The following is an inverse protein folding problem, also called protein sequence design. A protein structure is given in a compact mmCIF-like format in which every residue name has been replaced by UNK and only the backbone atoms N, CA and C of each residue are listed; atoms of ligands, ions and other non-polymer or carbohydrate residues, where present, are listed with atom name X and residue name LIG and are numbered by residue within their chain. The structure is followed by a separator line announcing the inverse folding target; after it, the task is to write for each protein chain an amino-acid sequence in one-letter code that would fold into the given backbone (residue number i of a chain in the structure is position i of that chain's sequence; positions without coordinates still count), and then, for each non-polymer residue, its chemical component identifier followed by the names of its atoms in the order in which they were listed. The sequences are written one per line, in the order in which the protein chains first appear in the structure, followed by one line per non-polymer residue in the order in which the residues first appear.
data_IF_489979450526
#
_entry.id   IF_489979450526
#
_cell.length_a   1.000
_cell.length_b   1.000
_cell.length_c   1.000
_cell.angle_alpha   90.00
_cell.angle_beta   90.00
_cell.angle_gamma   90.00
#
_symmetry.space_group_name_H-M   'P 1'
#
loop_
_entity.id
_entity.type
_entity.pdbx_description
1 polymer ?
#
# COMPACT_ATOMS: atom_id res chain seq x y z
N UNK A 1 -7.67 -33.19 3.02
CA UNK A 1 -7.66 -31.80 2.78
C UNK A 1 -6.45 -30.97 2.74
N UNK A 2 -5.66 -30.64 1.82
CA UNK A 2 -4.49 -29.92 1.86
C UNK A 2 -4.88 -28.53 1.98
N UNK A 3 -3.94 -27.49 3.34
CA UNK A 3 -4.44 -26.69 3.65
C UNK A 3 -3.51 -25.91 2.73
N UNK A 4 -3.54 -25.08 1.78
CA UNK A 4 -2.44 -23.98 1.42
C UNK A 4 -2.79 -22.72 1.85
N UNK A 5 -1.44 -22.00 2.56
CA UNK A 5 -1.16 -20.51 3.25
C UNK A 5 -0.40 -20.04 2.36
N UNK A 6 -0.81 -18.95 2.20
CA UNK A 6 -0.18 -17.73 1.72
C UNK A 6 1.37 -17.64 1.13
N UNK A 7 1.95 -17.87 2.26
CA UNK A 7 3.70 -18.33 1.95
C UNK A 7 4.11 -19.06 0.98
N UNK A 8 3.14 -20.33 0.90
CA UNK A 8 2.86 -21.51 -0.11
C UNK A 8 3.08 -21.13 -1.90
N UNK A 9 2.00 -19.85 -1.94
CA UNK A 9 1.43 -19.45 -3.18
C UNK A 9 2.03 -18.23 -3.91
N UNK A 10 2.48 -17.40 -3.02
CA UNK A 10 3.06 -16.13 -3.05
C UNK A 10 2.20 -14.91 -3.63
N UNK A 11 2.93 -14.02 -3.52
CA UNK A 11 2.15 -12.74 -3.87
C UNK A 11 1.21 -12.56 -5.33
N UNK A 12 2.27 -13.10 -6.55
CA UNK A 12 1.56 -13.01 -7.84
C UNK A 12 0.52 -14.06 -7.87
N UNK A 13 0.95 -15.32 -7.79
CA UNK A 13 -0.67 -16.27 -7.69
C UNK A 13 -1.70 -15.42 -6.69
N UNK A 14 -1.79 -15.03 -5.47
CA UNK A 14 -2.69 -14.47 -4.71
C UNK A 14 -3.33 -13.33 -5.23
N UNK A 15 -2.64 -12.49 -6.04
CA UNK A 15 -3.27 -11.84 -6.99
C UNK A 15 -3.94 -11.95 -8.54
N UNK A 16 -3.50 -13.10 -9.03
CA UNK A 16 -4.23 -14.12 -9.84
C UNK A 16 -5.57 -14.74 -9.21
N UNK A 17 -5.45 -14.85 -8.22
CA UNK A 17 -6.54 -15.59 -7.91
C UNK A 17 -7.55 -14.57 -7.61
N UNK A 18 -7.46 -13.43 -7.04
CA UNK A 18 -8.28 -12.48 -6.97
C UNK A 18 -9.14 -11.57 -8.05
N UNK A 19 -8.29 -11.72 -8.93
CA UNK A 19 -8.73 -10.85 -10.89
C UNK A 19 -10.32 -11.36 -10.72
N UNK A 20 -10.70 -12.57 -10.56
CA UNK A 20 -12.07 -12.22 -10.48
C UNK A 20 -12.36 -11.62 -9.77
N UNK A 21 -12.58 -10.87 -9.01
CA UNK A 21 -13.10 -10.47 -7.94
C UNK A 21 -12.81 -8.57 -8.65
N UNK A 22 -11.96 -8.72 -9.22
CA UNK A 22 -11.79 -7.32 -9.51
C UNK A 22 -12.60 -6.87 -11.11
N UNK A 23 -12.81 -5.55 -10.86
CA UNK A 23 -12.79 -4.62 -12.36
C UNK A 23 -11.58 -4.88 -13.74
N UNK A 24 -11.80 -5.26 -14.70
CA UNK A 24 -10.90 -5.48 -15.82
C UNK A 24 -10.05 -4.14 -15.67
N UNK A 25 -8.75 -4.22 -15.77
CA UNK A 25 -7.57 -3.45 -15.94
C UNK A 25 -7.03 -2.87 -14.26
N UNK A 26 -7.67 -3.34 -13.35
CA UNK A 26 -6.96 -2.96 -12.18
C UNK A 26 -6.08 -3.58 -12.06
N UNK A 27 -4.98 -4.50 -12.42
CA UNK A 27 -4.54 -5.32 -11.63
C UNK A 27 -2.70 -4.75 -12.42
N UNK A 28 -2.89 -4.28 -13.09
CA UNK A 28 -1.25 -4.41 -14.33
C UNK A 28 -0.77 -3.18 -13.00
N UNK A 29 -0.75 -2.76 -12.13
CA UNK A 29 0.20 -1.89 -11.41
C UNK A 29 -0.30 -2.20 -10.07
N UNK A 30 0.76 -1.24 -9.41
CA UNK A 30 0.23 -0.63 -8.15
C UNK A 30 -0.88 -0.12 -7.50
N UNK A 31 -1.71 0.48 -8.16
CA UNK A 31 -3.29 1.73 -7.97
C UNK A 31 -4.06 1.01 -8.51
N UNK A 32 -4.97 1.47 -7.60
CA UNK A 32 -6.56 1.03 -8.12
C UNK A 32 -6.59 2.37 -8.66
N UNK A 33 -7.68 2.21 -10.08
CA UNK A 33 -8.19 3.14 -10.73
C UNK A 33 -9.80 3.22 -10.17
N UNK A 34 -10.00 4.40 -10.31
CA UNK A 34 -11.61 4.99 -9.83
C UNK A 34 -12.26 5.86 -11.05
N UNK A 35 -12.64 5.69 -11.64
CA UNK A 35 -13.18 6.55 -13.10
C UNK A 35 -14.23 7.26 -12.44
N UNK A 36 -14.26 8.54 -12.41
CA UNK A 36 -15.43 9.48 -11.73
C UNK A 36 -16.14 10.40 -13.20
N UNK A 37 -17.20 10.75 -13.10
CA UNK A 37 -17.95 11.48 -14.10
C UNK A 37 -16.64 12.71 -15.09
N UNK A 38 -15.61 13.06 -14.13
CA UNK A 38 -14.94 13.82 -15.12
C UNK A 38 -13.54 13.97 -14.31
N UNK A 39 -13.22 12.95 -13.64
CA UNK A 39 -11.66 12.50 -13.53
C UNK A 39 -11.35 11.32 -12.92
N UNK A 40 -10.23 10.99 -13.12
CA UNK A 40 -9.46 9.39 -12.94
C UNK A 40 -8.70 9.59 -11.50
N UNK A 41 -9.62 8.93 -10.56
CA UNK A 41 -8.55 8.93 -9.12
C UNK A 41 -7.33 7.26 -9.09
N UNK A 42 -6.25 7.80 -9.05
CA UNK A 42 -5.42 6.71 -8.48
C UNK A 42 -5.43 6.39 -7.02
N UNK A 43 -5.79 5.41 -6.40
CA UNK A 43 -5.51 5.01 -5.00
C UNK A 43 -4.28 3.91 -5.20
N UNK A 44 -3.69 4.29 -4.53
CA UNK A 44 -2.48 3.04 -3.57
C UNK A 44 -2.77 3.30 -1.73
N UNK A 45 -2.14 2.18 -1.45
CA UNK A 45 -1.60 1.91 -0.15
C UNK A 45 -0.59 0.85 -0.22
N UNK A 46 0.32 1.48 0.82
CA UNK A 46 1.36 1.05 1.08
C UNK A 46 2.14 0.55 2.33
N UNK A 47 2.14 -0.52 2.96
CA UNK A 47 2.84 -0.67 4.27
C UNK A 47 3.93 -0.57 4.73
N UNK A 48 4.35 -0.42 6.20
CA UNK A 48 5.74 -0.41 6.56
C UNK A 48 5.64 -0.79 7.35
N UNK A 49 6.18 -2.55 7.31
CA UNK A 49 6.65 -2.97 9.25
C UNK A 49 7.99 -3.76 9.72
N UNK A 50 7.71 -3.42 10.62
CA UNK A 50 9.02 -3.23 11.59
C UNK A 50 10.14 -4.69 11.29
N UNK A 51 11.28 -4.58 11.17
CA UNK A 51 11.41 -5.77 10.94
C UNK A 51 11.58 -6.57 9.43
N UNK A 52 10.91 -5.49 8.48
CA UNK A 52 10.42 -6.20 7.29
C UNK A 52 11.35 -5.21 6.16
N UNK A 53 10.19 -3.83 6.54
CA UNK A 53 10.76 -2.72 5.71
C UNK A 53 12.32 -2.13 6.30
N UNK A 54 11.88 -1.97 7.52
CA UNK A 54 13.05 -1.18 8.92
C UNK A 54 13.12 -1.25 10.19
N UNK A 55 13.84 -1.36 10.79
CA UNK A 55 14.12 -1.80 11.98
C UNK A 55 14.05 -0.37 12.96
N UNK A 56 13.80 -0.02 14.33
CA UNK A 56 14.22 0.85 15.33
C UNK A 56 15.28 1.30 15.51
N UNK A 57 16.38 0.66 14.57
CA UNK A 57 18.32 1.01 14.94
C UNK A 57 18.36 1.67 13.67
N UNK A 58 17.81 1.15 12.56
CA UNK A 58 18.34 1.62 12.00
C UNK A 58 17.44 3.01 11.14
N UNK A 59 16.39 3.36 12.17
CA UNK A 59 15.70 4.37 11.20
C UNK A 59 14.62 5.35 12.52
N UNK A 60 14.78 6.72 12.55
CA UNK A 60 14.65 7.58 13.36
C UNK A 60 12.71 7.22 12.59
N UNK A 61 11.65 8.00 13.44
CA UNK A 61 10.57 8.25 13.45
C UNK A 61 10.47 9.14 12.18
N UNK A 62 11.41 10.58 12.22
CA UNK A 62 10.77 11.15 11.01
C UNK A 62 10.93 10.96 10.17
N UNK A 63 12.17 10.00 9.81
CA UNK A 63 12.77 9.15 8.82
C UNK A 63 11.86 7.98 7.98
N UNK A 64 11.20 7.38 8.77
CA UNK A 64 10.26 6.32 8.67
C UNK A 64 8.51 7.15 8.25
N UNK A 65 8.52 8.71 8.75
CA UNK A 65 7.16 8.87 8.32
C UNK A 65 7.54 9.44 6.51
N UNK A 66 8.57 9.92 6.70
CA UNK A 66 9.47 10.80 5.52
C UNK A 66 9.09 9.16 4.37
N UNK A 67 9.65 8.16 4.76
CA UNK A 67 9.39 6.78 3.71
C UNK A 67 8.26 6.54 3.63
N UNK A 68 7.29 6.55 4.45
CA UNK A 68 6.12 6.42 4.27
C UNK A 68 5.60 7.27 3.01
N UNK A 69 5.64 8.50 3.03
CA UNK A 69 5.12 9.45 1.83
C UNK A 69 5.77 9.25 0.75
N UNK A 70 6.46 8.91 1.24
CA UNK A 70 7.18 9.17 -0.53
C UNK A 70 7.16 7.57 -1.01
N UNK A 71 7.37 6.55 -0.53
CA UNK A 71 6.82 5.39 -0.80
C UNK A 71 5.46 5.02 -1.74
N UNK A 72 4.52 5.68 -1.17
CA UNK A 72 3.52 6.56 -2.11
C UNK A 72 3.31 7.06 -2.84
N UNK A 73 3.71 8.04 -2.87
CA UNK A 73 3.93 9.24 -3.76
C UNK A 73 4.82 8.31 -5.13
N UNK A 74 5.65 7.86 -5.17
CA UNK A 74 6.36 7.55 -5.94
C UNK A 74 5.65 5.89 -6.75
N UNK A 75 4.23 5.36 -6.19
CA UNK A 75 3.64 4.56 -6.14
C UNK A 75 2.81 5.33 -7.31
N UNK A 76 2.26 6.09 -7.13
CA UNK A 76 1.38 7.35 -7.71
C UNK A 76 1.79 8.14 -9.31
N UNK A 77 2.85 8.82 -8.77
CA UNK A 77 3.77 8.78 -10.12
C UNK A 77 4.15 7.91 -10.89
N UNK A 78 4.45 7.35 -10.85
CA UNK A 78 4.81 6.05 -11.48
C UNK A 78 3.63 5.59 -12.38
N UNK A 79 2.59 5.19 -11.92
CA UNK A 79 1.08 4.98 -12.50
C UNK A 79 0.36 6.04 -13.09
N UNK A 80 1.18 7.28 -13.64
CA UNK A 80 1.00 8.34 -13.82
C UNK A 80 0.21 9.68 -13.44
N UNK A 81 0.06 9.82 -12.13
CA UNK A 81 -0.91 10.82 -11.18
C UNK A 81 -0.28 11.72 -11.59
N UNK A 82 -1.08 12.83 -11.97
CA UNK A 82 -0.54 14.20 -12.30
C UNK A 82 -0.93 15.53 -10.42
N UNK A 83 -1.42 15.00 -9.66
CA UNK A 83 -1.88 15.56 -8.44
C UNK A 83 -2.04 15.29 -7.27
N UNK A 84 -1.41 14.72 -6.33
CA UNK A 84 -1.52 14.04 -4.76
C UNK A 84 -2.75 14.91 -3.83
N UNK A 85 -3.88 14.26 -3.97
CA UNK A 85 -4.72 15.17 -2.96
C UNK A 85 -5.04 14.54 -1.75
N UNK A 86 -4.20 13.24 -1.46
CA UNK A 86 -4.12 12.83 -0.36
C UNK A 86 -3.05 11.34 -0.30
N UNK A 87 -2.94 11.34 0.90
CA UNK A 87 -2.35 9.61 1.00
C UNK A 87 -2.68 8.94 2.27
N UNK A 88 -2.61 7.53 2.00
CA UNK A 88 -3.03 6.58 3.07
C UNK A 88 -1.91 5.74 3.04
N UNK A 89 -1.64 5.44 4.41
CA UNK A 89 -0.43 4.71 4.84
C UNK A 89 -1.01 3.60 6.22
N UNK A 90 -0.30 2.03 6.10
CA UNK A 90 -0.05 1.45 6.76
C UNK A 90 1.01 1.20 7.38
N UNK A 91 1.21 1.53 8.85
CA UNK A 91 2.68 0.82 9.74
C UNK A 91 2.39 0.26 10.92
N UNK A 92 3.12 -0.59 11.07
CA UNK A 92 3.24 -2.03 11.83
C UNK A 92 4.43 -1.94 12.62
N UNK A 93 4.28 -1.32 14.16
CA UNK A 93 5.20 -1.20 15.00
C UNK A 93 5.08 -1.81 16.23
N UNK A 94 6.43 -2.49 17.27
CA UNK A 94 5.98 -2.50 18.40
C UNK A 94 5.95 -1.07 19.01
N UNK A 95 5.62 0.15 18.68
CA UNK A 95 4.91 0.93 19.33
C UNK A 95 3.76 1.00 19.55
N UNK A 96 3.00 1.45 20.66
CA UNK A 96 1.35 1.49 20.78
C UNK A 96 0.97 2.73 20.75
N UNK A 97 0.54 2.92 19.48
CA UNK A 97 -0.01 4.46 19.63
C UNK A 97 -1.24 4.37 20.16
N UNK A 98 -1.55 6.01 20.31
CA UNK A 98 -3.21 5.82 21.14
C UNK A 98 -4.29 5.96 19.75
N UNK A 99 -5.08 5.19 20.36
CA UNK A 99 -6.35 5.14 18.86
C UNK A 99 -7.33 6.35 18.79
N UNK A 100 -7.02 7.28 19.59
CA UNK A 100 -7.57 8.89 20.24
C UNK A 100 -6.83 9.80 19.23
N UNK A 101 -5.49 9.21 18.23
CA UNK A 101 -5.10 10.04 17.41
C UNK A 101 -5.46 9.89 16.30
N UNK A 102 -6.60 9.12 15.93
CA UNK A 102 -7.10 9.07 14.78
C UNK A 102 -7.88 10.37 14.53
N UNK A 103 -7.50 10.76 13.25
CA UNK A 103 -8.23 12.47 12.99
C UNK A 103 -8.97 12.35 11.89
#
# INVERSE_FOLDING_TARGET
MHKEILKDIGEKELINRLEKFMPKNQISDDCALIKTKNENLLINTDSLVENVHFNDISICPADLGWKAVVSNISDLLSSGSKKTIGITTVSYTHLTLPTTLIV
#
